data_IF_226171992503
#
_entry.id   IF_226171992503
#
_cell.length_a   1.000
_cell.length_b   1.000
_cell.length_c   1.000
_cell.angle_alpha   90.00
_cell.angle_beta   90.00
_cell.angle_gamma   90.00
#
_symmetry.space_group_name_H-M   'P 1'
#
loop_
_entity.id
_entity.type
_entity.pdbx_description
1 polymer ?
#
# COMPACT_ATOMS: atom_id res chain seq x y z
N UNK A 1 18.12 -15.46 -1.50
CA UNK A 1 16.88 -15.65 -1.57
C UNK A 1 16.39 -13.81 -0.87
N UNK A 2 17.11 -13.53 0.21
CA UNK A 2 17.17 -11.95 1.12
C UNK A 2 17.35 -10.89 0.05
N UNK A 3 18.44 -11.20 -1.04
CA UNK A 3 18.99 -10.39 -2.06
C UNK A 3 18.02 -9.59 -3.24
N UNK A 4 16.91 -10.23 -2.74
CA UNK A 4 15.46 -9.89 -3.85
C UNK A 4 14.68 -9.40 -3.23
N UNK A 5 14.61 -9.35 -1.90
CA UNK A 5 13.58 -8.61 -1.05
C UNK A 5 13.48 -7.42 -1.87
N UNK A 6 12.53 -6.68 -1.45
CA UNK A 6 11.31 -5.02 -2.03
C UNK A 6 10.78 -4.58 -0.98
N UNK A 7 10.99 -5.35 -0.11
CA UNK A 7 9.54 -5.09 1.33
C UNK A 7 10.75 -3.79 1.81
N UNK A 8 12.08 -3.63 1.91
CA UNK A 8 12.71 -1.91 2.21
C UNK A 8 12.24 -1.05 1.28
N UNK A 9 12.08 -1.44 0.20
CA UNK A 9 11.91 -0.71 -1.06
C UNK A 9 10.36 -0.21 -1.05
N UNK A 10 9.51 -1.36 -0.64
CA UNK A 10 7.86 -0.82 -0.97
C UNK A 10 7.58 -0.22 0.69
N UNK A 11 8.10 -0.70 1.85
CA UNK A 11 7.37 -0.42 2.74
C UNK A 11 7.35 1.23 3.34
N UNK A 12 8.27 1.70 2.19
CA UNK A 12 8.20 3.67 2.24
C UNK A 12 7.07 4.46 2.22
N UNK A 13 6.42 3.48 0.95
CA UNK A 13 4.92 3.98 0.07
C UNK A 13 3.86 3.50 0.59
N UNK A 14 3.75 2.28 1.18
CA UNK A 14 2.68 1.69 2.23
C UNK A 14 2.77 2.40 3.31
N UNK A 15 1.07 2.72 3.87
CA UNK A 15 0.74 2.95 5.35
C UNK A 15 1.21 1.30 6.05
N UNK A 16 1.50 2.08 7.39
CA UNK A 16 2.26 1.05 8.66
C UNK A 16 1.44 0.18 8.42
N UNK A 17 0.31 0.08 8.32
CA UNK A 17 -1.26 -1.53 8.55
C UNK A 17 -0.43 -2.35 7.12
N UNK A 18 -0.19 -1.74 6.06
CA UNK A 18 0.00 -2.94 4.83
C UNK A 18 1.53 -3.49 5.14
N UNK A 19 2.30 -2.87 6.05
CA UNK A 19 3.43 -3.38 6.13
C UNK A 19 3.52 -4.66 7.01
N UNK A 20 2.30 -4.69 8.05
CA UNK A 20 2.41 -5.82 9.16
C UNK A 20 2.28 -7.14 8.01
N UNK A 21 1.35 -7.33 7.52
CA UNK A 21 1.14 -8.74 6.60
C UNK A 21 2.49 -8.89 5.88
N UNK A 22 3.46 -7.94 5.33
CA UNK A 22 4.64 -8.30 4.43
C UNK A 22 5.88 -8.93 5.07
N UNK A 23 5.78 -8.29 6.66
CA UNK A 23 6.72 -9.07 8.25
C UNK A 23 6.09 -9.65 8.24
N UNK A 24 4.67 -10.42 8.43
CA UNK A 24 4.35 -11.49 8.75
C UNK A 24 4.68 -12.61 7.85
N UNK A 25 4.37 -12.18 6.51
CA UNK A 25 5.41 -13.33 5.50
C UNK A 25 7.08 -13.70 5.47
N UNK A 26 7.40 -12.64 5.45
CA UNK A 26 8.98 -12.58 5.79
C UNK A 26 9.11 -13.53 7.31
N UNK A 27 8.67 -13.64 8.21
CA UNK A 27 8.81 -14.28 8.93
C UNK A 27 8.25 -15.66 8.67
N UNK A 28 7.19 -15.99 8.62
CA UNK A 28 6.46 -17.19 8.12
C UNK A 28 7.27 -18.04 7.48
N UNK A 29 8.22 -17.42 6.13
CA UNK A 29 9.32 -17.85 5.18
C UNK A 29 10.73 -18.35 6.01
N UNK A 30 10.71 -17.48 6.90
CA UNK A 30 12.18 -17.88 7.36
C UNK A 30 13.40 -16.98 6.82
N UNK A 31 13.06 -16.21 6.29
CA UNK A 31 14.01 -15.63 5.36
C UNK A 31 14.65 -14.40 6.23
N UNK A 32 14.62 -14.09 6.86
CA UNK A 32 14.95 -13.14 8.46
C UNK A 32 14.90 -13.58 9.68
N UNK A 33 15.99 -13.87 10.93
CA UNK A 33 15.68 -13.86 11.69
C UNK A 33 14.13 -13.31 12.54
N UNK A 34 13.49 -14.46 13.52
CA UNK A 34 12.71 -13.72 14.16
C UNK A 34 12.45 -12.63 14.86
N UNK A 35 13.56 -12.71 15.82
CA UNK A 35 13.91 -11.15 16.83
C UNK A 35 14.20 -10.11 16.35
N UNK A 36 14.55 -10.19 14.57
CA UNK A 36 14.77 -8.97 13.46
C UNK A 36 13.94 -8.90 13.15
N UNK A 37 12.90 -9.63 12.68
CA UNK A 37 11.15 -8.99 12.51
C UNK A 37 10.11 -8.30 13.68
N UNK A 38 10.16 -9.35 14.72
CA UNK A 38 9.87 -8.79 16.09
C UNK A 38 10.55 -7.72 16.14
N UNK A 39 11.85 -7.17 16.30
CA UNK A 39 11.95 -5.72 16.38
C UNK A 39 11.18 -5.05 15.88
N UNK A 40 11.61 -4.64 14.06
CA UNK A 40 10.93 -3.93 13.18
C UNK A 40 9.29 -4.12 13.46
N UNK A 41 8.92 -5.25 13.41
CA UNK A 41 7.20 -5.16 13.94
C UNK A 41 7.16 -3.97 15.20
N UNK A 42 7.66 -4.26 16.25
CA UNK A 42 7.40 -3.40 17.57
C UNK A 42 7.83 -1.53 16.77
N UNK A 43 8.80 -1.42 16.04
CA UNK A 43 9.27 -0.33 15.58
C UNK A 43 8.28 0.36 15.10
N UNK A 44 7.73 0.07 14.10
CA UNK A 44 6.21 -0.16 13.43
C UNK A 44 5.62 0.58 14.42
N UNK A 45 5.07 -0.33 15.34
CA UNK A 45 3.76 -0.13 15.55
C UNK A 45 3.85 1.33 17.02
N UNK A 46 5.35 1.31 17.43
CA UNK A 46 5.55 2.48 18.28
C UNK A 46 5.33 3.50 18.27
N UNK A 47 4.31 4.02 17.09
CA UNK A 47 4.33 5.07 15.97
C UNK A 47 2.35 4.81 16.19
N UNK A 48 2.04 3.82 16.56
CA UNK A 48 0.70 3.52 16.15
C UNK A 48 -0.30 3.59 17.56
N UNK A 49 -1.71 3.37 17.97
CA UNK A 49 -2.48 3.15 19.03
C UNK A 49 -2.75 1.78 19.46
N UNK A 50 -1.92 0.62 18.18
CA UNK A 50 -2.17 -0.99 18.69
C UNK A 50 -1.64 -0.84 19.91
N UNK A 51 -1.57 -0.64 20.96
CA UNK A 51 -0.87 -0.36 22.37
C UNK A 51 -0.76 -2.32 22.90
N UNK A 52 -1.99 -2.92 22.46
CA UNK A 52 -2.05 -4.06 23.14
C UNK A 52 -1.20 -5.07 22.38
N UNK A 53 -1.34 -4.90 20.72
CA UNK A 53 -0.28 -5.76 20.32
C UNK A 53 0.85 -5.79 19.75
N UNK A 54 1.47 -4.29 20.91
CA UNK A 54 2.73 -3.88 20.44
C UNK A 54 3.73 -4.93 22.03
N UNK A 55 2.54 -5.06 22.66
CA UNK A 55 3.00 -5.42 24.10
C UNK A 55 2.95 -7.11 23.84
N UNK A 56 2.34 -7.58 23.48
CA UNK A 56 2.45 -8.73 22.99
C UNK A 56 3.84 -9.74 21.92
N UNK A 57 3.87 -8.48 20.81
CA UNK A 57 4.95 -9.03 20.23
C UNK A 57 6.60 -8.21 21.38
N UNK A 58 6.53 -7.34 22.07
CA UNK A 58 7.13 -7.22 22.94
C UNK A 58 7.51 -8.87 24.07
N UNK A 59 6.52 -9.08 24.54
CA UNK A 59 6.59 -10.34 25.02
C UNK A 59 7.22 -11.53 24.68
N UNK A 60 6.70 -11.45 23.17
CA UNK A 60 7.13 -12.70 22.53
C UNK A 60 8.69 -12.59 21.92
N UNK A 61 9.35 -11.32 21.95
CA UNK A 61 10.28 -10.89 21.77
C UNK A 61 11.77 -11.16 23.16
N UNK A 62 11.34 -10.77 23.90
CA UNK A 62 12.11 -11.37 25.29
C UNK A 62 11.72 -12.26 26.27
N UNK A 63 10.69 -12.89 25.65
CA UNK A 63 10.08 -14.28 26.18
C UNK A 63 9.74 -14.26 27.89
N UNK A 64 9.50 -12.77 28.14
CA UNK A 64 8.97 -12.16 29.40
C UNK A 64 7.29 -11.96 29.16
N UNK A 65 7.15 -12.36 30.39
CA UNK A 65 5.38 -11.17 30.67
C UNK A 65 5.44 -9.53 31.17
N UNK A 66 6.37 -9.04 31.63
CA UNK A 66 7.26 -7.58 31.88
C UNK A 66 7.23 -7.11 30.38
N UNK A 67 6.47 -5.82 30.69
CA UNK A 67 5.94 -4.69 29.74
C UNK A 67 6.48 -3.66 30.46
N UNK A 68 7.30 -2.64 29.12
CA UNK A 68 7.62 -1.45 30.09
C UNK A 68 7.24 -0.76 30.36
N UNK A 69 6.98 0.31 31.54
CA UNK A 69 5.52 1.05 31.84
C UNK A 69 5.44 2.21 31.25
N UNK A 70 5.98 2.32 30.05
CA UNK A 70 6.09 3.06 29.08
C UNK A 70 4.24 3.17 28.07
N UNK A 71 4.73 1.90 27.50
CA UNK A 71 3.63 0.97 26.75
C UNK A 71 2.32 0.82 27.68
N UNK A 72 2.58 1.01 29.50
CA UNK A 72 1.31 0.77 29.87
C UNK A 72 0.80 1.78 30.49
N UNK A 73 1.70 3.08 30.26
CA UNK A 73 1.30 4.37 30.30
C UNK A 73 0.22 5.27 29.15
N UNK A 74 0.72 4.56 27.94
CA UNK A 74 0.35 5.08 26.31
C UNK A 74 -1.01 4.40 26.50
N UNK A 75 -1.56 2.94 27.09
CA UNK A 75 -2.35 2.31 27.09
C UNK A 75 -3.06 3.30 27.76
N UNK A 76 -3.34 3.29 28.75
CA UNK A 76 -4.45 4.15 29.36
C UNK A 76 -4.29 5.52 29.27
N UNK A 77 -3.75 6.49 28.35
CA UNK A 77 -3.72 7.09 27.69
C UNK A 77 -5.07 6.86 26.39
N UNK A 78 -4.34 6.57 25.35
CA UNK A 78 -5.44 5.75 24.29
C UNK A 78 -6.85 5.46 24.52
N UNK A 79 -6.74 4.77 25.71
CA UNK A 79 -8.27 4.09 26.27
C UNK A 79 -8.98 5.63 26.60
N UNK A 80 -8.04 6.69 27.68
CA UNK A 80 -8.94 7.59 28.06
C UNK A 80 -9.88 8.65 26.50
N UNK A 81 -8.36 8.73 25.91
CA UNK A 81 -8.70 9.49 24.56
C UNK A 81 -9.52 8.84 23.82
N UNK A 82 -10.04 7.24 23.28
CA UNK A 82 -10.91 6.84 23.37
C UNK A 82 -12.20 6.99 23.97
N UNK A 83 -12.53 6.42 24.69
CA UNK A 83 -13.96 7.10 26.13
C UNK A 83 -14.13 8.22 25.45
N UNK A 84 -13.19 9.77 25.62
CA UNK A 84 -13.91 10.67 25.29
C UNK A 84 -14.07 11.49 24.08
N UNK A 85 -13.41 10.61 22.58
CA UNK A 85 -14.28 10.14 21.46
C UNK A 85 -15.24 9.77 21.44
N UNK A 86 -15.70 8.72 22.20
CA UNK A 86 -16.90 7.98 21.99
C UNK A 86 -17.81 8.88 23.00
N UNK A 87 -18.34 9.48 23.60
CA UNK A 87 -18.53 10.76 24.25
C UNK A 87 -18.86 11.30 23.46
N UNK A 88 -17.71 11.97 23.07
CA UNK A 88 -18.32 13.52 21.38
C UNK A 88 -18.91 12.83 20.46
N UNK A 89 -18.65 11.57 20.36
CA UNK A 89 -19.84 10.94 19.47
C UNK A 89 -20.56 10.48 19.33
N UNK A 90 -21.10 10.16 20.92
CA UNK A 90 -22.71 9.75 20.60
C UNK A 90 -24.00 10.59 20.21
N UNK A 91 -23.83 11.97 20.43
CA UNK A 91 -25.15 12.34 19.72
C UNK A 91 -25.11 11.91 18.23
N UNK A 92 -24.07 12.16 17.52
CA UNK A 92 -23.91 11.78 16.10
C UNK A 92 -23.99 9.67 15.94
N UNK A 93 -23.85 9.33 17.13
CA UNK A 93 -24.14 7.81 16.88
C UNK A 93 -25.79 7.94 16.55
N UNK A 94 -26.38 8.19 18.04
CA UNK A 94 -27.49 8.43 17.91
C UNK A 94 -28.67 8.67 16.94
N UNK A 95 -27.62 9.92 16.33
CA UNK A 95 -28.33 10.60 14.73
C UNK A 95 -28.91 9.25 14.07
N UNK A 96 -27.55 8.92 13.52
CA UNK A 96 -27.46 8.18 12.31
C UNK A 96 -28.20 6.71 12.95
N UNK A 97 -28.33 6.22 13.99
CA UNK A 97 -29.42 5.45 14.35
C UNK A 97 -30.58 5.40 13.76
N UNK A 98 -31.41 6.87 13.85
CA UNK A 98 -32.74 6.77 13.83
C UNK A 98 -32.90 6.90 12.63
N UNK A 99 -33.71 6.23 11.97
CA UNK A 99 -33.61 5.98 10.73
C UNK A 99 -34.54 6.94 9.89
N UNK A 100 -35.79 7.64 10.57
CA UNK A 100 -36.57 8.86 10.72
C UNK A 100 -35.16 10.26 9.93
N UNK A 101 -34.80 10.14 11.24
CA UNK A 101 -33.62 11.30 10.52
C UNK A 101 -32.57 11.08 9.41
N UNK A 102 -32.13 10.03 9.63
CA UNK A 102 -31.14 10.09 7.93
C UNK A 102 -31.95 9.56 6.78
N UNK A 103 -33.05 10.10 6.88
CA UNK A 103 -34.22 9.98 6.15
C UNK A 103 -34.14 11.64 5.60
N UNK A 104 -34.08 12.51 6.69
CA UNK A 104 -33.62 14.19 6.30
C UNK A 104 -32.38 14.21 5.39
N UNK A 105 -31.54 13.53 5.46
CA UNK A 105 -30.27 13.34 4.53
C UNK A 105 -30.40 13.57 3.28
N UNK A 106 -29.89 15.07 2.43
CA UNK A 106 -30.34 15.15 0.93
C UNK A 106 -29.07 14.60 0.03
N UNK A 107 -28.84 14.28 -1.03
CA UNK A 107 -27.90 13.93 -1.70
C UNK A 107 -26.69 15.14 -2.08
N UNK A 108 -27.28 16.09 -1.59
CA UNK A 108 -26.51 17.32 -1.23
C UNK A 108 -25.37 17.48 -0.45
N UNK A 109 -24.24 16.95 -0.41
CA UNK A 109 -23.07 17.07 0.72
C UNK A 109 -23.30 18.31 1.26
N UNK A 110 -23.40 19.48 0.98
CA UNK A 110 -22.85 20.70 1.74
C UNK A 110 -24.05 21.10 2.49
N UNK A 111 -25.37 21.21 2.09
CA UNK A 111 -26.24 20.93 2.90
C UNK A 111 -26.50 19.85 4.05
N UNK A 112 -26.03 18.91 3.89
CA UNK A 112 -25.68 17.87 4.98
C UNK A 112 -25.22 18.11 5.94
N UNK A 113 -23.58 19.15 5.50
CA UNK A 113 -22.62 19.36 6.68
C UNK A 113 -22.94 20.51 7.07
N UNK A 114 -23.46 21.57 6.79
CA UNK A 114 -24.22 22.68 7.32
C UNK A 114 -25.37 22.60 8.45
N UNK A 115 -26.08 21.56 7.77
CA UNK A 115 -27.46 20.97 8.74
C UNK A 115 -26.56 20.29 10.01
N UNK A 116 -25.65 19.22 9.89
CA UNK A 116 -24.72 18.31 10.92
C UNK A 116 -23.82 19.63 11.88
N UNK A 117 -23.54 20.75 11.17
CA UNK A 117 -22.70 21.65 11.80
C UNK A 117 -23.34 22.32 12.85
N UNK A 118 -25.13 22.66 12.15
CA UNK A 118 -25.64 23.86 13.42
C UNK A 118 -26.48 22.64 14.24
N UNK A 119 -26.62 21.60 13.98
CA UNK A 119 -27.33 20.91 14.80
C UNK A 119 -26.37 20.12 16.44
N UNK A 120 -25.61 19.80 15.78
CA UNK A 120 -24.02 19.28 17.00
C UNK A 120 -23.04 20.05 17.15
N UNK A 121 -22.81 21.59 16.43
CA UNK A 121 -21.95 22.65 17.02
C UNK A 121 -20.60 21.45 16.73
N UNK A 122 -20.08 20.92 15.57
CA UNK A 122 -19.00 20.09 15.45
C UNK A 122 -17.98 21.30 14.87
N UNK A 123 -17.68 21.85 15.47
CA UNK A 123 -17.22 23.28 15.36
C UNK A 123 -15.64 23.36 14.39
N UNK A 124 -14.96 21.89 15.04
CA UNK A 124 -13.57 21.65 14.42
C UNK A 124 -12.66 20.05 14.53
N UNK A 125 -13.66 19.56 14.38
CA UNK A 125 -13.41 17.91 14.87
C UNK A 125 -14.03 17.32 13.31
N UNK A 126 -14.63 17.34 12.63
CA UNK A 126 -15.03 16.44 11.81
C UNK A 126 -14.99 16.34 10.09
N UNK A 127 -13.33 17.62 10.07
CA UNK A 127 -12.21 18.02 9.08
C UNK A 127 -11.10 16.73 8.79
N UNK A 128 -11.69 15.42 9.89
CA UNK A 128 -10.85 14.54 9.90
C UNK A 128 -11.81 12.68 9.28
N UNK A 129 -12.66 13.06 9.60
CA UNK A 129 -13.95 12.54 8.74
C UNK A 129 -13.92 12.92 6.96
N UNK A 130 -13.71 14.29 7.18
CA UNK A 130 -13.40 14.17 5.58
C UNK A 130 -12.47 14.01 4.57
N UNK A 131 -11.04 13.32 5.49
CA UNK A 131 -10.26 13.09 4.95
C UNK A 131 -10.40 11.22 4.10
N UNK A 132 -10.99 10.93 4.85
CA UNK A 132 -11.44 9.70 4.07
C UNK A 132 -12.38 10.16 2.88
N UNK A 133 -13.12 11.08 2.86
CA UNK A 133 -13.78 11.67 1.72
C UNK A 133 -12.67 12.40 0.43
N UNK A 134 -11.70 13.56 0.74
CA UNK A 134 -11.09 13.86 -0.07
C UNK A 134 -9.69 13.00 -0.18
N UNK A 135 -9.12 11.56 -0.02
CA UNK A 135 -8.40 10.39 -0.12
C UNK A 135 -9.04 9.85 -1.06
N UNK A 136 -10.38 9.74 -1.34
CA UNK A 136 -11.00 8.87 -1.83
C UNK A 136 -11.15 9.66 -3.44
N UNK A 137 -11.65 11.00 -2.95
CA UNK A 137 -12.26 12.12 -4.06
C UNK A 137 -10.77 12.56 -4.46
N UNK A 138 -9.42 12.62 -4.26
CA UNK A 138 -7.76 12.66 -4.93
C UNK A 138 -7.97 11.39 -5.47
N UNK A 139 -7.99 10.39 -5.39
CA UNK A 139 -7.72 9.49 -5.78
C UNK A 139 -8.48 8.92 -7.59
N UNK A 140 -10.21 8.77 -6.97
CA UNK A 140 -10.90 8.48 -8.28
C UNK A 140 -11.20 9.56 -8.66
N UNK A 141 -10.68 10.48 -9.80
CA UNK A 141 -11.03 11.69 -10.93
C UNK A 141 -12.59 11.66 -10.98
N UNK A 142 -13.50 12.59 -10.48
CA UNK A 142 -14.80 13.23 -11.69
C UNK A 142 -15.10 14.20 -9.91
N UNK A 143 -15.07 16.01 -10.41
CA UNK A 143 -15.42 16.92 -11.77
C UNK A 143 -14.38 17.90 -10.53
N UNK A 144 -14.53 19.06 -12.02
CA UNK A 144 -14.65 20.50 -11.74
C UNK A 144 -14.94 20.91 -10.08
N UNK A 145 -13.59 22.30 -9.91
CA UNK A 145 -13.88 22.55 -8.86
C UNK A 145 -12.54 23.16 -8.26
N UNK A 146 -11.87 23.67 -8.24
CA UNK A 146 -10.40 24.16 -7.21
C UNK A 146 -9.40 23.01 -7.66
N UNK A 147 -8.70 23.64 -8.65
CA UNK A 147 -7.41 23.21 -9.11
C UNK A 147 -6.24 22.84 -8.02
N UNK A 148 -6.71 21.89 -7.21
CA UNK A 148 -5.48 21.28 -6.16
C UNK A 148 -3.56 21.65 -6.75
N UNK A 149 -3.33 23.00 -5.91
CA UNK A 149 -1.95 23.22 -6.28
C UNK A 149 -0.80 22.39 -5.20
N UNK A 150 -1.09 20.98 -5.62
CA UNK A 150 -0.56 20.05 -5.27
C UNK A 150 1.05 20.24 -6.21
N UNK A 151 2.31 20.55 -5.48
CA UNK A 151 3.79 20.65 -6.56
C UNK A 151 3.86 19.58 -6.94
N UNK A 152 4.04 20.00 -8.49
CA UNK A 152 4.69 18.67 -9.19
C UNK A 152 5.06 17.60 -8.73
N UNK A 153 5.83 17.70 -7.58
CA UNK A 153 6.80 16.30 -6.94
C UNK A 153 5.85 15.93 -5.74
N UNK A 154 4.83 16.12 -5.13
CA UNK A 154 3.88 15.27 -4.47
C UNK A 154 3.03 15.09 -5.54
N UNK A 155 2.46 15.66 -6.60
CA UNK A 155 1.55 14.88 -7.33
C UNK A 155 2.47 13.43 -8.24
N UNK A 156 3.55 13.40 -8.41
CA UNK A 156 4.55 12.55 -8.63
C UNK A 156 4.81 11.65 -7.35
N UNK A 157 4.72 12.19 -6.50
CA UNK A 157 4.65 11.18 -4.96
C UNK A 157 3.23 9.98 -4.65
N UNK A 158 2.10 10.71 -4.86
CA UNK A 158 0.81 10.19 -4.78
C UNK A 158 0.89 9.51 -6.11
N UNK A 159 1.41 9.40 -7.31
CA UNK A 159 1.10 8.49 -8.31
C UNK A 159 1.72 7.10 -8.02
N UNK A 160 3.47 7.40 -6.95
CA UNK A 160 4.21 6.45 -6.87
C UNK A 160 3.51 5.68 -5.85
N UNK A 161 2.59 6.34 -4.75
CA UNK A 161 2.23 5.94 -3.47
C UNK A 161 0.67 4.97 -4.35
N UNK A 162 -0.41 5.19 -5.00
CA UNK A 162 -1.35 4.87 -5.65
C UNK A 162 -0.72 3.54 -6.65
N UNK A 163 0.51 3.77 -7.06
CA UNK A 163 1.02 2.65 -7.95
C UNK A 163 1.38 1.62 -7.37
N UNK A 164 1.77 1.66 -5.91
CA UNK A 164 2.06 0.54 -4.55
C UNK A 164 1.07 0.10 -4.35
N UNK A 165 -0.13 1.08 -3.64
CA UNK A 165 -0.75 0.20 -2.74
C UNK A 165 -2.26 -0.51 -4.00
N UNK A 166 -1.70 -0.06 -5.33
CA UNK A 166 -2.33 -1.01 -6.37
C UNK A 166 -2.77 -2.29 -6.62
N UNK A 167 -1.20 -2.76 -6.16
CA UNK A 167 -0.75 -4.01 -6.70
C UNK A 167 -1.09 -4.87 -5.39
N UNK A 168 -1.06 -4.05 -4.18
CA UNK A 168 -2.44 -5.29 -3.37
C UNK A 168 -3.63 -5.51 -3.46
N UNK A 169 -4.47 -4.72 -4.06
CA UNK A 169 -5.62 -4.84 -4.66
C UNK A 169 -6.00 -5.27 -5.76
N UNK A 170 -5.20 -4.72 -6.84
CA UNK A 170 -5.24 -5.92 -8.35
C UNK A 170 -4.44 -7.41 -8.24
N UNK A 171 -3.57 -7.79 -7.16
CA UNK A 171 -3.44 -9.09 -7.53
C UNK A 171 -4.36 -9.86 -6.98
N UNK A 172 -5.49 -9.13 -5.39
CA UNK A 172 -6.77 -10.16 -5.35
C UNK A 172 -7.72 -9.49 -6.43
N UNK A 173 -8.16 -9.71 -7.21
CA UNK A 173 -8.99 -9.66 -8.37
C UNK A 173 -8.66 -10.61 -9.40
N UNK A 174 -9.39 -11.26 -10.36
CA UNK A 174 -9.43 -11.77 -10.96
C UNK A 174 -9.27 -11.21 -12.51
N UNK A 175 -9.37 -10.09 -12.46
CA UNK A 175 -9.17 -8.91 -13.78
C UNK A 175 -7.78 -8.31 -13.46
N UNK A 176 -7.24 -8.09 -12.33
CA UNK A 176 -6.76 -6.64 -11.52
C UNK A 176 -6.10 -6.57 -12.63
N UNK A 177 -5.18 -7.90 -13.12
CA UNK A 177 -3.74 -7.65 -13.90
C UNK A 177 -4.40 -6.95 -15.31
N UNK A 178 -5.28 -7.12 -16.37
CA UNK A 178 -5.25 -6.30 -16.50
C UNK A 178 -5.55 -4.75 -16.38
N UNK A 179 -5.75 -4.34 -15.34
CA UNK A 179 -5.99 -3.03 -14.59
C UNK A 179 -4.30 -2.28 -14.33
N UNK A 180 -4.01 -3.12 -13.61
CA UNK A 180 -2.12 -2.76 -13.74
C UNK A 180 -1.28 -2.51 -15.06
N UNK A 181 -1.54 -3.53 -15.90
CA UNK A 181 -1.22 -3.13 -17.31
C UNK A 181 -1.83 -1.98 -17.96
N UNK A 182 -2.87 -1.46 -17.59
CA UNK A 182 -3.58 -0.10 -18.66
C UNK A 182 -3.04 0.97 -17.61
N UNK A 183 -3.17 0.59 -15.84
CA UNK A 183 -2.32 1.81 -15.23
C UNK A 183 -1.41 2.24 -15.34
N UNK A 184 -0.28 1.44 -15.43
CA UNK A 184 0.92 1.47 -15.54
C UNK A 184 1.78 1.75 -16.70
N UNK A 185 1.01 1.55 -17.71
CA UNK A 185 1.98 1.85 -19.04
C UNK A 185 1.42 3.44 -19.70
N UNK A 186 0.47 4.00 -18.90
CA UNK A 186 -0.08 5.19 -19.12
C UNK A 186 1.40 6.30 -18.66
N UNK A 187 1.64 7.07 -19.62
CA UNK A 187 3.15 8.05 -19.78
C UNK A 187 3.41 8.83 -18.64
N UNK A 188 2.12 8.80 -17.78
CA UNK A 188 2.45 9.99 -15.88
C UNK A 188 2.51 9.22 -15.05
N UNK A 189 2.08 7.53 -15.30
CA UNK A 189 2.94 6.80 -14.34
C UNK A 189 3.85 5.74 -14.85
N UNK A 190 4.32 5.39 -15.98
CA UNK A 190 5.48 5.22 -16.40
C UNK A 190 6.78 5.74 -15.97
N UNK A 191 6.33 7.00 -16.30
CA UNK A 191 7.40 8.36 -15.96
C UNK A 191 7.69 7.87 -14.30
N UNK A 192 6.62 8.15 -13.82
CA UNK A 192 7.04 7.85 -12.30
C UNK A 192 7.86 6.30 -11.89
N UNK A 193 7.66 5.50 -12.71
CA UNK A 193 8.33 4.43 -12.50
C UNK A 193 9.57 4.57 -12.69
N UNK A 194 9.98 5.35 -13.91
CA UNK A 194 11.43 5.69 -14.78
C UNK A 194 11.66 6.23 -13.72
N UNK A 195 11.73 7.26 -12.71
CA UNK A 195 12.50 8.37 -11.94
C UNK A 195 12.65 8.07 -10.39
N UNK A 196 11.73 7.28 -9.70
CA UNK A 196 11.75 7.30 -8.67
C UNK A 196 11.42 5.78 -8.03
N UNK A 197 10.86 4.86 -8.90
CA UNK A 197 10.27 3.78 -8.86
C UNK A 197 10.64 2.40 -9.84
N UNK A 198 12.02 2.26 -9.91
CA UNK A 198 12.33 1.09 -11.02
C UNK A 198 11.94 -0.22 -10.82
N UNK A 199 11.80 -0.39 -9.18
CA UNK A 199 11.32 -2.17 -8.70
C UNK A 199 10.39 -2.49 -8.88
N UNK A 200 9.06 -1.22 -9.45
CA UNK A 200 8.04 -1.73 -9.64
C UNK A 200 7.93 -2.43 -11.12
N UNK A 201 9.05 -1.95 -12.22
CA UNK A 201 9.20 -3.02 -13.47
C UNK A 201 9.25 -4.23 -13.44
N UNK A 202 9.13 -5.09 -12.41
CA UNK A 202 9.60 -6.51 -11.44
C UNK A 202 7.55 -7.34 -11.76
N UNK A 203 6.76 -6.45 -11.12
CA UNK A 203 6.05 -7.03 -11.04
C UNK A 203 5.18 -6.60 -12.24
N UNK A 204 5.25 -5.29 -12.98
CA UNK A 204 4.64 -4.92 -14.62
C UNK A 204 4.82 -6.16 -15.30
N UNK A 205 6.02 -6.86 -15.50
CA UNK A 205 7.02 -7.80 -16.22
C UNK A 205 5.95 -9.26 -16.05
N UNK A 206 6.09 -9.74 -14.50
CA UNK A 206 5.48 -10.74 -14.32
C UNK A 206 3.87 -10.67 -14.49
N UNK A 207 3.24 -9.21 -14.63
CA UNK A 207 1.88 -9.13 -14.56
C UNK A 207 1.36 -9.82 -16.61
N UNK A 208 2.13 -8.84 -17.05
CA UNK A 208 2.46 -9.06 -18.89
C UNK A 208 2.75 -10.85 -19.15
N UNK A 209 3.69 -11.43 -18.62
CA UNK A 209 4.34 -12.56 -18.93
C UNK A 209 2.81 -13.82 -18.72
N UNK A 210 2.67 -13.79 -17.61
CA UNK A 210 1.54 -14.54 -17.05
C UNK A 210 0.29 -14.48 -18.28
N UNK A 211 -0.13 -13.33 -18.59
CA UNK A 211 -1.22 -12.92 -19.06
C UNK A 211 -1.30 -12.93 -20.52
N UNK A 212 -1.04 -14.20 -21.32
CA UNK A 212 -1.16 -14.40 -22.60
C UNK A 212 -2.16 -13.62 -23.48
N UNK A 213 -3.12 -13.12 -23.26
CA UNK A 213 -3.84 -12.00 -23.94
C UNK A 213 -3.10 -10.96 -24.19
N UNK A 214 -2.46 -10.23 -23.50
CA UNK A 214 -1.54 -8.87 -23.43
C UNK A 214 -0.32 -8.98 -23.98
N UNK A 215 0.30 -10.08 -24.62
CA UNK A 215 1.29 -10.08 -25.37
C UNK A 215 2.07 -9.29 -26.35
N UNK A 216 1.22 -8.71 -26.99
CA UNK A 216 1.35 -7.34 -27.46
C UNK A 216 2.00 -5.56 -27.01
N UNK A 217 1.92 -6.23 -24.97
CA UNK A 217 2.41 -5.23 -24.79
C UNK A 217 3.93 -5.59 -24.70
N UNK A 218 4.60 -6.82 -24.30
CA UNK A 218 5.87 -7.25 -24.04
C UNK A 218 7.08 -6.45 -24.97
N UNK A 219 6.45 -5.88 -26.45
CA UNK A 219 7.47 -5.33 -27.10
C UNK A 219 7.70 -4.00 -26.25
N UNK A 220 6.94 -3.29 -26.05
CA UNK A 220 6.86 -1.70 -24.97
C UNK A 220 7.45 -2.09 -23.78
N UNK A 221 7.45 -2.90 -23.31
CA UNK A 221 7.79 -2.90 -21.80
C UNK A 221 9.43 -3.61 -22.27
N UNK A 222 9.77 -4.67 -22.94
CA UNK A 222 11.22 -4.53 -23.25
C UNK A 222 12.04 -3.75 -23.58
N UNK A 223 11.47 -2.16 -24.31
CA UNK A 223 12.05 -1.02 -24.59
C UNK A 223 12.47 -0.21 -23.15
N UNK A 224 11.13 -0.59 -22.26
CA UNK A 224 11.01 0.64 -20.56
C UNK A 224 12.68 -0.36 -20.16
N UNK A 225 12.63 -1.32 -20.24
CA UNK A 225 13.39 -2.22 -19.71
C UNK A 225 14.60 -1.78 -19.93
N UNK A 226 14.99 -2.08 -21.42
CA UNK A 226 15.91 -1.21 -22.10
C UNK A 226 16.62 -0.18 -21.34
N UNK A 227 16.12 0.52 -21.46
CA UNK A 227 16.16 1.99 -20.94
C UNK A 227 16.55 1.93 -19.55
N UNK A 228 15.67 1.51 -18.53
CA UNK A 228 16.07 1.61 -16.95
C UNK A 228 17.58 0.53 -16.66
N UNK A 229 17.94 -0.14 -17.40
CA UNK A 229 18.93 -1.77 -16.84
C UNK A 229 19.76 -1.05 -16.39
N UNK A 230 19.95 0.22 -16.50
CA UNK A 230 21.25 0.99 -15.43
C UNK A 230 20.88 1.35 -14.27
N UNK A 231 19.92 1.35 -14.04
CA UNK A 231 19.09 2.08 -12.45
C UNK A 231 18.43 0.52 -11.74
N UNK A 232 18.10 -0.34 -12.53
CA UNK A 232 17.20 -1.86 -11.48
C UNK A 232 17.46 -2.80 -12.47
N UNK A 233 18.27 -4.09 -11.59
CA UNK A 233 18.39 -5.19 -12.42
C UNK A 233 17.65 -6.66 -11.25
N UNK A 234 16.81 -7.11 -12.29
CA UNK A 234 16.17 -8.60 -11.56
C UNK A 234 16.21 -10.05 -12.43
N UNK A 235 16.35 -10.75 -11.81
CA UNK A 235 16.38 -12.06 -12.91
C UNK A 235 15.38 -12.05 -13.91
N UNK A 236 13.73 -11.32 -13.51
CA UNK A 236 12.90 -11.51 -14.14
C UNK A 236 12.93 -10.56 -15.24
N UNK A 237 13.42 -9.20 -14.92
CA UNK A 237 13.57 -8.05 -16.30
C UNK A 237 14.94 -8.71 -17.13
N UNK A 238 16.17 -9.14 -16.32
CA UNK A 238 16.75 -9.66 -17.38
C UNK A 238 16.89 -11.11 -17.77
N UNK A 239 15.96 -12.09 -17.67
CA UNK A 239 15.22 -12.76 -18.53
C UNK A 239 14.84 -12.36 -19.88
N UNK A 240 13.81 -11.32 -19.51
CA UNK A 240 12.72 -10.53 -20.77
C UNK A 240 14.42 -9.92 -21.51
N UNK A 241 15.24 -9.28 -21.26
CA UNK A 241 16.53 -8.83 -21.67
C UNK A 241 16.82 -10.14 -22.58
N UNK A 242 17.48 -10.83 -22.32
CA UNK A 242 18.32 -12.29 -22.88
C UNK A 242 17.25 -12.81 -23.75
N UNK A 243 16.27 -12.93 -23.19
CA UNK A 243 15.10 -13.30 -24.29
C UNK A 243 14.93 -12.89 -25.62
N UNK A 244 14.25 -11.34 -25.64
CA UNK A 244 14.21 -10.15 -26.62
C UNK A 244 15.24 -9.58 -27.25
N UNK A 245 16.01 -9.34 -26.51
CA UNK A 245 17.34 -8.42 -26.71
C UNK A 245 18.35 -9.56 -27.36
N UNK A 246 18.98 -9.99 -26.49
CA UNK A 246 20.30 -10.60 -26.71
C UNK A 246 20.30 -12.09 -27.60
N UNK A 247 18.92 -12.36 -27.59
CA UNK A 247 18.37 -14.00 -27.95
C UNK A 247 19.69 -14.62 -27.57
N UNK A 248 19.23 -14.77 -26.28
CA UNK A 248 20.65 -15.79 -25.44
C UNK A 248 19.88 -16.71 -24.72
N UNK A 249 20.16 -17.87 -25.62
CA UNK A 249 18.83 -19.07 -25.07
C UNK A 249 19.53 -19.64 -23.74
N UNK A 250 20.49 -19.64 -23.57
CA UNK A 250 21.46 -20.48 -22.06
C UNK A 250 21.34 -19.57 -21.09
N UNK A 251 21.76 -17.94 -21.82
CA UNK A 251 21.73 -17.14 -20.60
C UNK A 251 19.82 -17.32 -19.83
N UNK A 252 19.13 -16.92 -20.82
CA UNK A 252 17.69 -16.89 -20.36
C UNK A 252 17.21 -18.34 -19.49
N UNK A 253 17.46 -19.63 -20.03
CA UNK A 253 17.58 -20.78 -19.04
C UNK A 253 18.36 -20.64 -17.75
N UNK A 254 19.40 -20.23 -17.61
CA UNK A 254 19.71 -19.97 -16.00
C UNK A 254 19.21 -18.88 -15.29
N UNK A 255 18.80 -17.92 -16.27
CA UNK A 255 18.34 -16.94 -15.50
C UNK A 255 16.60 -17.65 -15.00
N UNK A 256 15.94 -18.44 -15.87
CA UNK A 256 14.65 -18.75 -15.36
C UNK A 256 14.42 -19.50 -14.07
N UNK A 257 15.85 -20.26 -13.86
CA UNK A 257 16.22 -21.10 -12.59
C UNK A 257 16.26 -20.37 -11.44
N UNK A 258 17.22 -19.00 -11.61
CA UNK A 258 17.05 -18.10 -10.77
C UNK A 258 15.54 -17.77 -10.59
N UNK A 259 14.88 -16.96 -11.55
CA UNK A 259 13.26 -16.77 -11.33
C UNK A 259 12.44 -17.64 -11.07
N UNK A 260 12.87 -18.99 -10.16
CA UNK A 260 12.08 -19.64 -9.84
C UNK A 260 12.20 -19.34 -8.50
N UNK A 261 13.40 -19.27 -7.81
CA UNK A 261 13.96 -19.01 -6.46
C UNK A 261 13.56 -17.72 -6.11
N UNK A 262 13.45 -16.71 -7.32
CA UNK A 262 12.80 -15.26 -6.87
C UNK A 262 11.23 -15.00 -6.68
N UNK A 263 10.15 -16.17 -7.34
CA UNK A 263 8.97 -16.28 -7.47
C UNK A 263 8.37 -17.55 -6.38
N UNK A 264 9.59 -17.95 -6.06
CA UNK A 264 9.05 -18.62 -4.38
C UNK A 264 8.73 -17.61 -3.38
N UNK A 265 9.25 -16.18 -3.40
CA UNK A 265 8.96 -15.37 -2.88
C UNK A 265 7.82 -14.90 -2.99
N UNK A 266 6.57 -15.67 -2.98
CA UNK A 266 4.93 -15.43 -3.50
C UNK A 266 4.35 -14.52 -2.86
N UNK A 267 4.64 -13.45 -2.75
CA UNK A 267 4.01 -11.97 -1.64
C UNK A 267 3.07 -11.99 -2.51
N UNK A 268 3.07 -11.30 -3.40
CA UNK A 268 2.02 -10.80 -4.60
C UNK A 268 1.35 -11.82 -5.20
N UNK A 269 1.80 -12.46 -5.62
CA UNK A 269 1.21 -13.83 -5.94
C UNK A 269 0.59 -14.65 -5.39
N UNK A 270 0.32 -14.88 -4.40
CA UNK A 270 -0.22 -16.00 -3.69
C UNK A 270 -0.93 -15.63 -2.14
N UNK A 271 -0.24 -14.28 -1.76
CA UNK A 271 -1.55 -13.87 -0.39
C UNK A 271 -2.04 -12.49 0.00
N UNK A 272 -3.29 -13.15 -1.31
CA UNK A 272 -4.71 -12.71 -0.68
C UNK A 272 -5.74 -13.55 -1.21
#
# INVERSE_FOLDING_TARGET
MADYDLTSRIAPHLDRHLVFPLLEFLQERELYADDEILKAKIQLLSQTNMVDYAMDIHKALYHTEDVPQEMVGRRVEVVARLKSLEELAAPLISFLQNASLVQELRPDKQYNIQMLHDRFQFHDKVGRIDWLGHLIHETIGQEEGEKSFASPLNQLQNRIWLMHWSLFIFFNHENGRNGIIDLFFQDRYLNAIQTNAHHLLRYVATAVIVNKRRRNMLKELVKVIQQELHSYKDPITEFLECLYVNYDFDGAQKKLKECEQVSFSKYIEISF
#
